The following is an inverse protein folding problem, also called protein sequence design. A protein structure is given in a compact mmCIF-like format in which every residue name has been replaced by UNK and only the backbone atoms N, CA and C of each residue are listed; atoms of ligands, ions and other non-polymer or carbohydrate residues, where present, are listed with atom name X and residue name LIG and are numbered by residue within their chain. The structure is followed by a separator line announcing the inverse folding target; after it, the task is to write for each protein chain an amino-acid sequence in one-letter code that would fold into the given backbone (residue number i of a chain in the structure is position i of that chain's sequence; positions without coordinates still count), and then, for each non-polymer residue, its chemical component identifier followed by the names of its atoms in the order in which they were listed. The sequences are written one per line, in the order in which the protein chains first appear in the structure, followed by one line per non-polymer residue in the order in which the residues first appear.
data_IF_411642385471
#
_entry.id   IF_411642385471
#
_cell.length_a   1.000
_cell.length_b   1.000
_cell.length_c   1.000
_cell.angle_alpha   90.00
_cell.angle_beta   90.00
_cell.angle_gamma   90.00
#
_symmetry.space_group_name_H-M   'P 1'
#
loop_
_entity.id
_entity.type
_entity.pdbx_description
1 polymer ?
#
# COMPACT_ATOMS: atom_id res chain seq x y z
N UNK A 1 10.11 1.82 7.56
CA UNK A 1 10.40 1.04 6.37
C UNK A 1 9.25 -0.20 6.19
N UNK A 2 9.38 -0.44 4.74
CA UNK A 2 8.06 -1.30 4.83
C UNK A 2 8.85 -2.56 3.88
N UNK A 3 8.09 -3.77 3.97
CA UNK A 3 8.29 -4.72 3.78
C UNK A 3 7.02 -5.54 3.16
N UNK A 4 6.69 -6.10 1.50
CA UNK A 4 6.35 -6.67 1.15
C UNK A 4 6.67 -7.94 0.45
N UNK A 5 5.78 -9.07 0.88
CA UNK A 5 6.19 -10.31 0.02
C UNK A 5 4.64 -11.31 -0.19
N UNK A 6 5.09 -12.19 -0.96
CA UNK A 6 3.67 -13.16 -0.75
C UNK A 6 4.30 -14.47 -0.23
N UNK A 7 3.40 -14.54 0.34
CA UNK A 7 3.31 -16.45 1.35
C UNK A 7 1.72 -17.18 1.44
N UNK A 8 2.05 -18.46 0.45
CA UNK A 8 0.96 -19.35 0.48
C UNK A 8 -0.60 -18.70 -0.22
N UNK A 9 0.04 -17.67 -0.96
CA UNK A 9 -1.41 -16.78 -1.68
C UNK A 9 -2.02 -16.13 -0.90
N UNK A 10 -0.97 -15.77 -0.46
CA UNK A 10 -1.83 -14.04 0.55
C UNK A 10 -0.21 -12.76 0.23
N UNK A 11 -0.84 -11.46 0.15
CA UNK A 11 -0.04 -10.33 0.27
C UNK A 11 -0.03 -9.96 1.48
N UNK A 12 1.55 -9.97 1.93
CA UNK A 12 1.88 -9.54 3.59
C UNK A 12 2.73 -8.50 3.30
N UNK A 13 1.83 -7.40 4.17
CA UNK A 13 2.75 -6.52 4.23
C UNK A 13 3.57 -5.95 5.11
N UNK A 14 4.56 -5.48 5.97
CA UNK A 14 4.87 -5.73 7.08
C UNK A 14 5.29 -4.32 7.37
N UNK A 15 5.35 -3.61 8.23
CA UNK A 15 5.91 -2.12 8.66
C UNK A 15 7.02 -2.56 10.00
N UNK A 16 7.88 -2.23 9.49
CA UNK A 16 9.25 -2.43 10.71
C UNK A 16 9.33 -1.76 11.76
N UNK A 17 8.78 -0.27 11.92
CA UNK A 17 8.96 0.16 12.93
C UNK A 17 7.84 0.20 13.54
N UNK A 18 6.16 0.17 13.00
CA UNK A 18 5.66 -0.24 13.94
C UNK A 18 5.18 -1.68 14.43
N UNK A 19 5.72 -2.56 13.35
CA UNK A 19 5.86 -3.88 13.61
C UNK A 19 4.43 -4.38 13.94
N UNK A 20 3.52 -3.62 12.33
CA UNK A 20 2.39 -4.11 12.02
C UNK A 20 2.54 -4.71 10.63
N UNK A 21 1.24 -5.66 10.78
CA UNK A 21 1.63 -6.87 9.61
C UNK A 21 0.19 -6.47 9.07
N UNK A 22 0.01 -6.55 7.57
CA UNK A 22 -1.36 -6.12 7.01
C UNK A 22 -1.29 -7.14 6.01
N UNK A 23 -2.16 -8.06 5.97
CA UNK A 23 -2.68 -8.79 5.02
C UNK A 23 -3.85 -8.10 3.86
N UNK A 24 -3.07 -7.65 2.26
CA UNK A 24 -3.97 -7.01 0.97
C UNK A 24 -4.06 -7.48 0.53
N UNK A 25 -5.05 -7.20 -0.49
CA UNK A 25 -5.45 -7.95 -1.98
C UNK A 25 -4.14 -7.75 -2.93
N UNK A 26 -4.15 -7.90 -4.03
CA UNK A 26 -3.54 -7.90 -5.27
C UNK A 26 -3.23 -6.33 -5.24
N UNK A 27 -4.27 -5.29 -5.54
CA UNK A 27 -4.35 -3.79 -5.65
C UNK A 27 -4.04 -3.31 -4.74
N UNK A 28 -4.23 -3.07 -3.64
CA UNK A 28 -3.49 -2.60 -2.57
C UNK A 28 -2.22 -2.93 -2.27
N UNK A 29 -1.70 -4.20 -2.88
CA UNK A 29 -0.41 -4.79 -2.35
C UNK A 29 0.54 -3.83 -3.55
N UNK A 30 0.13 -3.53 -4.86
CA UNK A 30 0.80 -2.90 -6.21
C UNK A 30 0.55 -1.37 -5.35
N UNK A 31 -0.67 -0.67 -5.00
CA UNK A 31 -0.35 0.34 -4.69
C UNK A 31 0.30 0.85 -3.39
N UNK A 32 0.83 -0.07 -2.78
CA UNK A 32 2.15 0.16 -1.38
C UNK A 32 2.75 0.28 -2.27
N UNK A 33 3.41 -0.87 -3.29
CA UNK A 33 4.61 -0.88 -3.58
C UNK A 33 5.45 0.39 -4.25
N UNK A 34 4.04 1.36 -4.91
CA UNK A 34 4.33 2.49 -5.51
C UNK A 34 4.56 3.73 -4.43
N UNK A 35 3.88 3.40 -3.30
CA UNK A 35 3.41 4.91 -2.59
C UNK A 35 4.06 5.92 -2.20
N UNK A 36 5.56 5.37 -1.89
CA UNK A 36 6.14 6.40 -1.23
C UNK A 36 7.20 6.85 -2.87
N UNK A 37 7.43 6.57 -4.04
CA UNK A 37 8.08 7.14 -4.59
C UNK A 37 7.09 7.87 -5.73
N UNK A 38 6.26 7.73 -5.69
CA UNK A 38 4.86 7.92 -6.86
C UNK A 38 3.79 8.49 -6.56
N UNK A 39 3.21 9.89 -7.07
CA UNK A 39 2.07 10.34 -6.70
C UNK A 39 0.88 9.63 -7.18
N UNK A 40 -0.82 10.13 -6.25
CA UNK A 40 -1.96 9.88 -6.62
C UNK A 40 -1.94 9.43 -8.37
N UNK A 41 -1.52 10.41 -9.10
CA UNK A 41 -1.77 10.15 -10.38
C UNK A 41 -1.11 9.60 -11.45
N UNK A 42 0.44 9.14 -10.55
CA UNK A 42 1.25 7.89 -11.30
C UNK A 42 0.86 7.10 -10.78
N UNK A 43 0.74 6.47 -9.39
CA UNK A 43 -0.12 5.52 -9.36
C UNK A 43 -1.64 4.95 -10.46
N UNK A 44 -2.10 5.70 -10.99
CA UNK A 44 -3.35 5.15 -11.63
C UNK A 44 -2.86 5.09 -12.95
N UNK A 45 -1.82 6.11 -13.14
CA UNK A 45 -1.90 6.09 -14.30
C UNK A 45 -1.36 4.35 -14.40
N UNK A 46 0.22 3.78 -13.72
CA UNK A 46 0.50 2.78 -13.63
C UNK A 46 -0.72 1.63 -13.94
N UNK A 47 -1.99 1.51 -12.78
CA UNK A 47 -2.40 0.64 -12.43
C UNK A 47 -3.80 0.62 -13.37
N UNK A 48 -4.00 1.57 -14.08
CA UNK A 48 -5.72 1.67 -14.48
C UNK A 48 -5.77 0.79 -15.30
N UNK A 49 -5.28 -0.20 -16.21
CA UNK A 49 -5.08 -0.72 -16.87
C UNK A 49 -5.72 -2.20 -16.35
N UNK A 50 -5.10 -2.45 -15.30
CA UNK A 50 -5.49 -3.40 -13.95
C UNK A 50 -6.38 -3.36 -13.10
N UNK A 51 -7.13 -1.96 -12.66
CA UNK A 51 -7.76 -2.06 -11.78
C UNK A 51 -8.85 -0.80 -12.27
N UNK A 52 -9.87 -0.41 -11.94
CA UNK A 52 -10.76 0.72 -12.41
C UNK A 52 -10.04 1.96 -11.28
N UNK A 53 -10.08 3.32 -12.11
CA UNK A 53 -9.43 4.75 -11.69
C UNK A 53 -9.86 4.72 -10.01
N UNK A 54 -11.86 4.48 -9.79
CA UNK A 54 -12.04 4.28 -8.16
C UNK A 54 -11.79 3.74 -8.10
N UNK A 55 -11.55 2.38 -7.88
CA UNK A 55 -10.66 1.71 -7.15
C UNK A 55 -9.21 1.94 -6.37
N UNK A 56 -8.53 1.95 -7.28
CA UNK A 56 -7.14 2.58 -6.97
C UNK A 56 -7.52 3.98 -5.75
N UNK A 57 -8.46 5.09 -6.03
CA UNK A 57 -8.14 5.75 -5.51
C UNK A 57 -8.73 5.54 -3.86
N UNK A 58 -9.70 4.63 -3.98
CA UNK A 58 -10.25 4.01 -2.56
C UNK A 58 -9.60 3.42 -1.62
N UNK A 59 -8.48 2.77 -2.26
CA UNK A 59 -7.19 2.10 -2.02
C UNK A 59 -6.28 3.07 -1.28
N UNK A 60 -5.99 3.96 -2.39
CA UNK A 60 -4.70 5.05 -1.87
C UNK A 60 -5.27 5.64 -0.47
N UNK A 61 -6.50 6.37 -0.65
CA UNK A 61 -7.39 6.53 0.48
C UNK A 61 -6.85 5.86 1.98
N UNK A 62 -7.80 4.58 2.06
CA UNK A 62 -7.23 3.69 3.28
C UNK A 62 -5.99 3.86 3.33
N UNK A 63 -5.26 3.37 2.35
CA UNK A 63 -3.53 3.49 2.66
C UNK A 63 -3.36 4.84 3.63
N UNK A 64 -3.84 5.89 3.30
CA UNK A 64 -3.13 7.21 3.59
C UNK A 64 -4.00 7.32 5.12
N UNK A 65 -4.99 6.70 5.44
CA UNK A 65 -5.80 6.63 6.93
C UNK A 65 -4.88 5.43 7.59
N UNK A 66 -4.45 4.73 7.14
CA UNK A 66 -3.10 3.89 7.97
C UNK A 66 -2.20 4.19 8.63
N UNK A 67 -1.58 5.39 7.71
CA UNK A 67 -0.58 5.85 7.65
C UNK A 67 -0.81 7.03 8.41
N UNK A 68 -1.31 7.77 8.87
CA UNK A 68 -2.45 8.52 9.68
C UNK A 68 -2.08 8.17 11.05
N UNK A 69 -2.37 6.67 11.14
CA UNK A 69 -3.30 6.20 12.11
C UNK A 69 -1.64 5.44 13.11
N UNK A 70 -0.41 5.73 12.11
CA UNK A 70 0.89 4.83 12.59
C UNK A 70 0.89 3.70 12.30
N UNK A 71 0.19 3.28 11.48
CA UNK A 71 -0.18 1.58 11.45
C UNK A 71 0.81 1.02 9.82
N UNK A 72 1.35 2.28 9.48
CA UNK A 72 2.12 1.80 7.69
C UNK A 72 2.79 3.30 7.12
N UNK A 73 3.57 2.90 6.66
CA UNK A 73 4.87 3.80 6.41
C UNK A 73 4.83 5.00 7.94
N UNK A 74 4.99 4.18 8.56
CA UNK A 74 5.44 4.91 9.72
C UNK A 74 7.12 5.24 9.82
N UNK A 75 7.53 6.89 10.08
CA UNK A 75 9.10 7.15 10.26
C UNK A 75 9.83 6.28 11.67
N UNK A 76 10.72 6.40 11.15
CA UNK A 76 11.74 6.17 12.33
C UNK A 76 12.30 7.18 12.89
N UNK A 77 11.62 7.55 13.96
CA UNK A 77 12.51 9.00 14.95
C UNK A 77 13.29 9.04 15.25
#
# INVERSE_FOLDING_TARGET
MIHQYKNNGYNIVLDVNSGSVHVVDDMVYDIIGLYENNTLEQITEELKDKYSVQDIKEAYEEIGELKEAGQLFTEDI
#
